data_IF_761107092618
#
_entry.id   IF_761107092618
#
_cell.length_a   1.000
_cell.length_b   1.000
_cell.length_c   1.000
_cell.angle_alpha   90.00
_cell.angle_beta   90.00
_cell.angle_gamma   90.00
#
_symmetry.space_group_name_H-M   'P 1'
#
loop_
_entity.id
_entity.type
_entity.pdbx_description
1 polymer ?
#
# COMPACT_ATOMS: atom_id res chain seq x y z
N UNK A 1 -4.80 -29.42 25.75
CA UNK A 1 -5.69 -28.70 25.11
C UNK A 1 -5.31 -27.44 24.91
N UNK A 2 -4.47 -27.24 23.95
CA UNK A 2 -3.84 -26.27 23.92
C UNK A 2 -4.57 -25.87 21.81
N UNK A 3 -4.75 -24.70 21.61
CA UNK A 3 -5.18 -24.44 20.03
C UNK A 3 -6.24 -24.24 19.80
N UNK A 4 -6.85 -23.15 20.19
CA UNK A 4 -7.85 -22.49 19.24
C UNK A 4 -8.25 -21.00 20.17
N UNK A 5 -7.35 -20.49 21.08
CA UNK A 5 -7.63 -19.39 21.83
C UNK A 5 -7.97 -18.13 20.42
N UNK A 6 -9.22 -17.47 20.12
CA UNK A 6 -9.66 -16.42 19.86
C UNK A 6 -8.43 -15.26 19.59
N UNK A 7 -8.06 -15.00 18.45
CA UNK A 7 -6.90 -14.18 18.57
C UNK A 7 -7.01 -12.63 18.71
N UNK A 8 -8.29 -12.02 18.20
CA UNK A 8 -8.96 -11.25 18.67
C UNK A 8 -8.89 -10.77 19.88
N UNK A 9 -9.45 -11.32 21.08
CA UNK A 9 -9.35 -10.90 22.63
C UNK A 9 -7.99 -10.93 22.88
N UNK A 10 -6.97 -11.95 22.70
CA UNK A 10 -5.64 -11.93 23.22
C UNK A 10 -4.53 -10.49 22.41
N UNK A 11 -4.85 -10.58 21.29
CA UNK A 11 -4.42 -8.93 20.89
C UNK A 11 -4.75 -8.10 21.81
N UNK A 12 -5.82 -7.82 21.82
CA UNK A 12 -6.95 -6.44 22.78
C UNK A 12 -6.00 -6.33 24.03
N UNK A 13 -5.87 -7.49 24.64
CA UNK A 13 -5.47 -7.88 25.72
C UNK A 13 -3.86 -7.38 26.28
N UNK A 14 -3.20 -7.84 24.93
CA UNK A 14 -1.58 -7.95 25.23
C UNK A 14 -1.66 -6.34 24.71
N UNK A 15 -2.16 -5.57 23.71
CA UNK A 15 -2.31 -3.91 23.63
C UNK A 15 -2.72 -3.50 24.93
N UNK A 16 -3.65 -3.72 25.35
CA UNK A 16 -3.85 -3.10 26.63
C UNK A 16 -3.03 -3.04 27.93
N UNK A 17 -2.49 -4.65 28.12
CA UNK A 17 -1.69 -4.71 29.43
C UNK A 17 -0.02 -3.53 29.10
N UNK A 18 -0.01 -3.27 27.88
CA UNK A 18 1.19 -1.99 27.84
C UNK A 18 0.70 -1.17 27.49
N UNK A 19 -0.14 -0.46 28.13
CA UNK A 19 -0.97 0.89 27.90
C UNK A 19 -1.25 1.61 26.72
N UNK A 20 -1.61 0.95 25.29
CA UNK A 20 -1.47 1.22 24.22
C UNK A 20 -3.08 1.44 24.02
N UNK A 21 -3.24 2.58 23.07
CA UNK A 21 -4.64 2.87 23.32
C UNK A 21 -5.08 2.37 22.20
N UNK A 22 -6.47 1.44 22.58
CA UNK A 22 -6.84 0.65 21.31
C UNK A 22 -8.21 1.41 20.53
N UNK A 23 -7.64 1.41 18.97
CA UNK A 23 -9.13 1.63 18.43
C UNK A 23 -9.75 0.09 17.45
N UNK A 24 -11.06 0.23 17.38
CA UNK A 24 -11.40 -1.57 17.43
C UNK A 24 -12.93 -1.19 16.66
N UNK A 25 -13.03 -2.32 15.13
CA UNK A 25 -14.37 -2.02 14.52
C UNK A 25 -14.73 -3.45 14.73
N UNK A 26 -16.07 -3.45 14.76
CA UNK A 26 -16.40 -5.32 14.50
C UNK A 26 -18.05 -5.06 13.56
N UNK A 27 -17.50 -5.74 13.04
CA UNK A 27 -19.23 -6.02 12.18
C UNK A 27 -19.14 -7.46 12.11
N UNK A 28 -20.12 -8.44 11.80
CA UNK A 28 -20.74 -9.65 11.97
C UNK A 28 -19.67 -10.63 10.93
N UNK A 29 -18.26 -9.62 9.57
CA UNK A 29 -18.23 -10.59 8.43
C UNK A 29 -16.68 -10.13 9.09
N UNK A 30 -16.12 -9.11 9.90
CA UNK A 30 -14.83 -8.78 10.22
C UNK A 30 -14.54 -7.92 11.33
N UNK A 31 -13.50 -8.15 11.53
CA UNK A 31 -12.71 -7.39 12.92
C UNK A 31 -11.65 -6.69 12.67
N UNK A 32 -11.28 -5.62 13.58
CA UNK A 32 -9.92 -5.35 13.48
C UNK A 32 -9.41 -4.48 14.58
N UNK A 33 -8.36 -4.47 14.34
CA UNK A 33 -7.85 -3.76 15.83
C UNK A 33 -6.74 -2.54 15.50
N UNK A 34 -6.27 -1.43 15.84
CA UNK A 34 -5.25 -0.86 16.08
C UNK A 34 -5.30 -0.65 17.45
N UNK A 35 -3.75 -0.41 17.49
CA UNK A 35 -3.06 -0.60 19.07
C UNK A 35 -2.15 1.04 18.57
N UNK A 36 -2.36 1.66 19.57
CA UNK A 36 -1.55 2.91 19.36
C UNK A 36 -0.57 3.12 20.70
N UNK A 37 0.51 4.11 20.68
CA UNK A 37 1.39 4.44 21.76
C UNK A 37 2.07 5.99 21.17
N UNK A 38 1.86 7.02 22.11
CA UNK A 38 2.23 8.13 21.88
C UNK A 38 1.92 8.70 20.28
N UNK A 39 0.60 8.32 20.14
CA UNK A 39 0.34 8.97 18.70
C UNK A 39 0.96 8.05 17.35
N UNK A 40 1.69 7.26 17.59
CA UNK A 40 2.07 6.10 17.11
C UNK A 40 1.50 4.99 16.94
N UNK A 41 1.58 4.28 15.67
CA UNK A 41 0.72 2.47 15.56
C UNK A 41 2.26 1.70 15.85
N UNK A 42 1.29 1.12 16.75
CA UNK A 42 2.30 -0.19 17.03
C UNK A 42 1.85 -1.60 16.95
N UNK A 43 0.64 -1.91 16.40
CA UNK A 43 -0.10 -2.96 16.43
C UNK A 43 -1.49 -2.71 15.09
N UNK A 44 -1.47 -3.38 13.85
CA UNK A 44 -2.53 -3.74 13.46
C UNK A 44 -2.83 -5.50 12.97
N UNK A 45 -4.29 -5.47 13.51
CA UNK A 45 -4.81 -6.73 13.31
C UNK A 45 -6.01 -6.81 12.72
N UNK A 46 -6.13 -7.78 11.57
CA UNK A 46 -7.42 -7.18 11.02
C UNK A 46 -7.86 -9.30 10.69
N UNK A 47 -9.05 -9.49 10.85
CA UNK A 47 -9.66 -10.78 10.51
C UNK A 47 -11.09 -10.84 10.20
N UNK A 48 -11.31 -11.97 9.46
CA UNK A 48 -12.88 -12.04 8.78
C UNK A 48 -13.24 -12.90 8.85
N UNK A 49 -14.42 -13.54 7.96
CA UNK A 49 -14.92 -14.86 7.48
C UNK A 49 -14.21 -15.18 6.05
N UNK A 50 -13.54 -14.15 5.45
CA UNK A 50 -12.60 -14.38 3.99
C UNK A 50 -11.74 -13.48 3.99
N UNK A 51 -10.60 -13.84 3.63
CA UNK A 51 -9.65 -12.92 2.91
C UNK A 51 -9.44 -11.24 3.04
N UNK A 52 -9.27 -10.57 4.01
CA UNK A 52 -9.67 -9.25 3.66
C UNK A 52 -8.41 -9.10 2.33
N UNK A 53 -9.21 -8.09 1.71
CA UNK A 53 -8.40 -7.57 0.59
C UNK A 53 -7.92 -6.17 0.86
N UNK A 54 -6.31 -6.03 1.95
CA UNK A 54 -6.15 -5.40 2.87
C UNK A 54 -4.67 -3.88 1.51
N UNK A 55 -4.71 -2.92 1.95
CA UNK A 55 -4.10 -1.99 1.26
C UNK A 55 -2.43 -2.14 1.88
N UNK A 56 -2.32 -2.88 2.09
CA UNK A 56 -0.44 -3.26 2.36
C UNK A 56 0.44 -2.21 2.34
N UNK A 57 0.21 -1.21 1.22
CA UNK A 57 1.76 -0.21 0.99
C UNK A 57 0.92 1.29 2.21
N UNK A 58 -0.18 1.33 2.83
CA UNK A 58 -0.61 1.85 3.43
C UNK A 58 -0.32 1.44 4.76
N UNK A 59 -0.84 0.18 4.88
CA UNK A 59 -0.36 -0.05 6.27
C UNK A 59 0.65 0.16 6.98
N UNK A 60 1.91 -0.18 5.74
CA UNK A 60 3.13 -0.36 6.28
C UNK A 60 3.87 1.34 6.05
N UNK A 61 3.37 2.21 5.46
CA UNK A 61 3.65 3.29 5.35
C UNK A 61 3.49 4.32 7.18
N UNK A 62 1.72 3.38 7.30
CA UNK A 62 1.41 3.98 8.27
C UNK A 62 2.26 3.72 10.18
N UNK A 63 3.28 2.86 10.05
CA UNK A 63 4.22 2.05 11.20
C UNK A 63 5.08 3.48 10.95
N UNK A 64 5.33 4.07 9.68
CA UNK A 64 6.31 4.87 9.99
C UNK A 64 6.44 6.00 9.90
N UNK A 65 5.18 6.76 8.90
CA UNK A 65 4.32 7.68 9.52
C UNK A 65 2.85 7.55 10.00
N UNK A 66 2.55 7.47 11.25
CA UNK A 66 0.75 7.58 11.36
C UNK A 66 0.16 8.74 11.16
N UNK A 67 -1.08 8.38 10.56
CA UNK A 67 -1.92 9.56 9.84
C UNK A 67 -2.34 9.75 11.54
N UNK A 68 -2.46 11.83 11.27
CA UNK A 68 -2.85 12.58 12.37
C UNK A 68 -4.41 12.79 11.79
N UNK A 69 -5.09 12.33 11.14
CA UNK A 69 -6.34 12.73 11.03
C UNK A 69 -7.35 11.59 10.88
N UNK A 70 -8.37 11.91 11.47
CA UNK A 70 -9.56 11.04 11.85
C UNK A 70 -10.28 10.17 10.36
N UNK A 71 -10.09 10.33 9.85
CA UNK A 71 -10.52 9.87 8.45
C UNK A 71 -9.36 8.51 8.21
N UNK A 72 -8.15 9.25 8.39
CA UNK A 72 -7.48 8.37 7.37
C UNK A 72 -7.08 7.33 8.73
N UNK A 73 -6.91 7.48 10.00
CA UNK A 73 -7.24 6.42 11.22
C UNK A 73 -8.29 5.63 11.08
N UNK A 74 -9.50 6.21 10.56
CA UNK A 74 -10.67 5.21 10.05
C UNK A 74 -10.68 4.06 8.75
N UNK A 75 -10.05 5.20 7.70
CA UNK A 75 -9.73 4.00 6.58
C UNK A 75 -8.67 2.97 6.86
N UNK A 76 -7.08 3.25 7.87
CA UNK A 76 -6.78 2.14 7.77
C UNK A 76 -7.34 1.04 9.16
N UNK A 77 -8.25 1.37 9.97
CA UNK A 77 -8.79 0.47 10.53
C UNK A 77 -9.45 -0.37 9.53
N UNK A 78 -10.06 0.36 8.55
CA UNK A 78 -10.54 -0.96 7.83
C UNK A 78 -9.75 -1.73 6.79
N UNK A 79 -8.24 -1.36 6.42
CA UNK A 79 -7.26 -2.37 6.03
C UNK A 79 -7.00 -1.45 4.74
N UNK A 80 -7.89 0.00 4.71
CA UNK A 80 -7.60 0.47 3.19
C UNK A 80 -6.95 2.41 3.49
N UNK A 81 -7.22 3.12 2.55
CA UNK A 81 -6.57 4.29 1.86
C UNK A 81 -7.90 5.11 2.30
N UNK A 82 -7.96 6.75 2.95
CA UNK A 82 -8.96 7.27 2.51
C UNK A 82 -9.11 7.89 1.17
N UNK A 83 -10.12 7.45 0.62
CA UNK A 83 -10.06 7.51 -1.29
C UNK A 83 -9.98 5.73 -1.72
N UNK A 84 -10.38 5.78 -2.70
CA UNK A 84 -10.52 4.49 -3.71
C UNK A 84 -9.02 4.15 -3.99
N UNK A 85 -8.52 2.94 -3.04
CA UNK A 85 -7.28 2.54 -3.04
C UNK A 85 -7.04 2.23 -4.72
N UNK A 86 -6.44 2.72 -5.47
CA UNK A 86 -5.82 2.24 -6.25
C UNK A 86 -5.44 0.74 -6.19
N UNK A 87 -5.46 -0.25 -6.91
CA UNK A 87 -5.00 -1.76 -6.40
C UNK A 87 -3.89 -1.21 -7.49
N UNK A 88 -2.62 -1.76 -6.53
CA UNK A 88 -1.59 -1.53 -7.20
C UNK A 88 -1.26 -2.39 -8.37
N UNK A 89 -1.91 -3.51 -8.53
CA UNK A 89 -1.80 -4.52 -9.74
C UNK A 89 -1.08 -5.27 -9.37
N UNK A 90 0.09 -5.99 -9.98
CA UNK A 90 1.09 -7.18 -9.93
C UNK A 90 2.00 -5.97 -9.50
N UNK A 91 2.59 -7.01 -8.23
CA UNK A 91 4.20 -6.17 -7.66
C UNK A 91 5.57 -6.43 -8.49
N UNK A 92 5.48 -4.99 -8.99
CA UNK A 92 7.13 -4.84 -9.73
C UNK A 92 7.91 -4.77 -9.08
N UNK A 93 7.85 -3.92 -7.96
CA UNK A 93 9.28 -3.67 -7.15
C UNK A 93 8.86 -4.28 -5.84
N UNK A 94 9.39 -5.51 -5.39
CA UNK A 94 9.06 -6.45 -4.09
C UNK A 94 10.26 -4.83 -2.80
N UNK A 95 10.95 -3.96 -3.09
CA UNK A 95 11.75 -3.88 -2.16
C UNK A 95 10.46 -2.82 -1.41
N UNK A 96 10.10 -1.86 -2.23
CA UNK A 96 8.81 -1.24 -1.84
C UNK A 96 7.75 -1.48 -2.38
N UNK A 97 7.42 -2.51 -2.35
CA UNK A 97 5.62 -2.66 -2.64
C UNK A 97 4.97 -1.97 -3.99
N UNK A 98 5.80 -1.89 -4.96
CA UNK A 98 5.66 -0.88 -5.57
C UNK A 98 4.62 -2.11 -7.41
N UNK A 99 3.70 -1.83 -7.59
CA UNK A 99 2.94 -2.17 -8.74
C UNK A 99 2.67 -1.75 -9.45
N UNK A 100 2.53 -2.24 -10.69
CA UNK A 100 2.13 -1.95 -12.09
C UNK A 100 1.44 -0.41 -12.30
N UNK A 101 0.74 -0.47 -11.72
CA UNK A 101 -0.86 0.35 -11.76
C UNK A 101 -0.23 1.90 -11.72
N UNK A 102 0.31 1.24 -10.34
CA UNK A 102 0.87 2.67 -9.66
C UNK A 102 1.99 3.41 -10.48
N UNK A 103 2.70 1.97 -11.33
CA UNK A 103 3.58 2.62 -12.06
C UNK A 103 3.02 3.26 -13.51
N UNK A 104 1.73 2.74 -13.96
CA UNK A 104 1.29 3.01 -15.34
C UNK A 104 0.40 4.61 -15.13
N UNK A 105 0.27 4.83 -13.92
CA UNK A 105 -0.32 6.01 -12.76
C UNK A 105 1.08 7.20 -13.43
N UNK A 106 1.79 6.57 -12.91
CA UNK A 106 3.30 7.70 -12.74
C UNK A 106 3.83 8.39 -14.00
N UNK A 107 3.50 7.06 -15.35
CA UNK A 107 4.19 7.11 -16.62
C UNK A 107 2.67 8.03 -17.02
N UNK A 108 1.67 7.78 -17.19
CA UNK A 108 0.58 9.17 -17.49
C UNK A 108 0.78 10.35 -16.76
N UNK A 109 1.26 10.63 -15.53
CA UNK A 109 1.49 11.76 -14.64
C UNK A 109 2.75 12.45 -15.06
N UNK A 110 3.60 11.80 -16.20
CA UNK A 110 4.79 12.15 -16.44
C UNK A 110 6.28 12.06 -16.54
N UNK A 111 6.05 10.93 -15.75
CA UNK A 111 7.05 10.11 -15.41
C UNK A 111 7.57 9.62 -16.88
N UNK A 112 9.10 9.86 -17.48
CA UNK A 112 9.09 9.18 -18.81
C UNK A 112 10.92 8.52 -19.27
N UNK A 113 11.38 8.07 -17.58
CA UNK A 113 12.09 7.21 -17.32
C UNK A 113 12.36 6.64 -15.80
N UNK A 114 13.05 5.36 -15.85
CA UNK A 114 13.49 4.84 -14.62
C UNK A 114 13.72 5.42 -13.53
N UNK A 115 14.70 6.35 -13.98
CA UNK A 115 14.79 7.50 -12.83
C UNK A 115 13.85 8.05 -12.24
N UNK A 116 13.05 9.06 -12.80
CA UNK A 116 11.52 9.66 -12.70
C UNK A 116 11.19 8.67 -11.81
N UNK A 117 10.75 7.68 -12.19
CA UNK A 117 10.11 6.96 -11.49
C UNK A 117 10.69 5.94 -10.18
N UNK A 118 12.18 5.94 -9.78
CA UNK A 118 12.79 6.24 -8.98
C UNK A 118 12.87 7.08 -8.06
N UNK A 119 12.87 8.39 -8.72
CA UNK A 119 12.57 9.78 -7.95
C UNK A 119 11.34 9.87 -6.78
N UNK A 120 9.64 9.76 -7.98
CA UNK A 120 8.42 9.44 -7.23
C UNK A 120 8.25 8.70 -6.50
N UNK A 121 8.45 7.20 -6.89
CA UNK A 121 7.78 5.81 -6.40
C UNK A 121 8.91 5.02 -5.79
N UNK A 122 10.49 5.50 -6.04
CA UNK A 122 11.45 4.65 -5.16
C UNK A 122 12.01 3.66 -5.38
N UNK A 123 11.00 2.39 -6.94
CA UNK A 123 11.11 1.70 -7.48
C UNK A 123 12.58 1.79 -8.11
N UNK A 124 13.42 0.68 -8.37
CA UNK A 124 14.81 0.36 -9.03
C UNK A 124 15.90 1.33 -8.76
N UNK A 125 15.68 1.70 -7.05
CA UNK A 125 16.97 2.76 -6.21
C UNK A 125 17.40 1.99 -5.54
N UNK A 126 16.73 0.32 -4.94
CA UNK A 126 17.09 -0.48 -4.01
C UNK A 126 18.41 -1.75 -4.31
N UNK A 127 17.94 -2.63 -4.87
CA UNK A 127 18.30 -3.62 -5.32
C UNK A 127 18.57 -3.90 -6.89
N UNK A 128 17.54 -3.00 -7.57
CA UNK A 128 17.50 -2.72 -8.96
C UNK A 128 16.80 -4.15 -9.68
N UNK A 129 16.42 -4.79 -8.88
CA UNK A 129 15.88 -6.42 -9.90
C UNK A 129 14.53 -5.65 -11.01
N UNK A 130 13.81 -5.00 -10.64
CA UNK A 130 12.63 -4.44 -11.33
C UNK A 130 13.01 -3.88 -12.74
N UNK A 131 14.15 -2.97 -12.56
CA UNK A 131 15.13 -1.90 -13.70
C UNK A 131 14.24 -2.89 -14.85
N UNK A 132 14.82 -4.20 -15.64
CA UNK A 132 14.38 -4.93 -17.02
C UNK A 132 12.88 -4.68 -16.63
N UNK A 133 12.34 -5.28 -16.24
CA UNK A 133 10.63 -5.26 -15.94
C UNK A 133 10.40 -3.75 -16.44
N UNK A 134 10.67 -2.93 -15.57
CA UNK A 134 10.70 -1.03 -15.65
C UNK A 134 10.49 -0.66 -17.11
N UNK A 135 11.53 -1.55 -17.69
CA UNK A 135 12.13 -0.50 -19.20
C UNK A 135 10.99 -1.69 -19.97
N UNK A 136 10.68 -2.87 -20.09
CA UNK A 136 9.61 -3.17 -20.60
C UNK A 136 8.40 -2.58 -20.59
N UNK A 137 7.47 -1.76 -19.42
CA UNK A 137 6.67 -1.05 -19.31
C UNK A 137 6.65 0.06 -20.06
N UNK A 138 7.93 0.48 -20.17
CA UNK A 138 7.91 1.84 -21.17
C UNK A 138 7.63 1.32 -22.53
N UNK A 139 8.25 0.48 -23.24
CA UNK A 139 8.01 -0.56 -24.31
C UNK A 139 6.47 -0.96 -25.37
N UNK A 140 6.04 -1.57 -23.86
CA UNK A 140 4.71 -2.08 -23.99
C UNK A 140 3.70 -0.88 -23.58
N UNK A 141 4.07 0.26 -23.67
CA UNK A 141 3.00 1.31 -23.57
C UNK A 141 2.48 1.54 -24.80
N UNK A 142 1.02 1.35 -25.59
CA UNK A 142 1.03 2.11 -26.76
C UNK A 142 0.31 3.04 -26.97
N UNK A 143 0.49 4.30 -25.70
CA UNK A 143 -0.59 5.41 -26.04
C UNK A 143 0.57 6.46 -26.18
N UNK A 144 2.15 5.70 -25.55
CA UNK A 144 3.33 6.42 -25.81
C UNK A 144 3.93 6.25 -27.69
N UNK A 145 3.57 5.51 -28.17
CA UNK A 145 4.10 5.01 -29.79
C UNK A 145 3.33 6.03 -30.24
N UNK A 146 1.40 6.60 -30.04
CA UNK A 146 1.25 7.53 -31.06
C UNK A 146 1.71 8.74 -30.81
N UNK A 147 2.19 9.05 -29.67
CA UNK A 147 3.17 10.60 -29.56
C UNK A 147 4.33 10.74 -30.14
N UNK A 148 5.10 9.86 -30.56
CA UNK A 148 6.12 9.71 -31.48
C UNK A 148 6.06 10.02 -32.39
N UNK A 149 4.92 9.22 -33.24
CA UNK A 149 4.44 8.96 -34.32
C UNK A 149 4.44 10.67 -35.57
N UNK A 150 3.52 11.14 -34.17
CA UNK A 150 3.24 12.62 -34.42
C UNK A 150 4.35 13.66 -34.42
N UNK A 151 5.22 13.32 -33.83
CA UNK A 151 6.74 14.31 -33.95
C UNK A 151 7.26 14.14 -35.26
N UNK A 152 7.59 13.25 -35.83
CA UNK A 152 8.27 12.79 -36.91
C UNK A 152 7.68 13.36 -38.14
N UNK A 153 6.17 13.83 -38.66
CA UNK A 153 5.66 14.58 -39.60
C UNK A 153 5.76 15.82 -39.70
N UNK A 154 6.31 16.74 -38.89
CA UNK A 154 6.35 17.94 -38.87
C UNK A 154 8.25 18.42 -39.58
N UNK A 155 8.66 18.29 -40.19
CA UNK A 155 9.64 19.03 -41.48
C UNK A 155 10.02 17.90 -42.31
#
# INVERSE_FOLDING_TARGET
MAGEQPLLPWVMEYASARGWQLQVAQTGERSSVLAWHEGQLMLGFWEGTALPTLAHAVIEAAFQSPPVLLAERHALLNGQSVGKAADPGRIICSCFSVGEDAIREAIVGGCDSVTALGATLRCGTNCGSCVPELKGLFQDNPEMSARTAFQGLSR
#
